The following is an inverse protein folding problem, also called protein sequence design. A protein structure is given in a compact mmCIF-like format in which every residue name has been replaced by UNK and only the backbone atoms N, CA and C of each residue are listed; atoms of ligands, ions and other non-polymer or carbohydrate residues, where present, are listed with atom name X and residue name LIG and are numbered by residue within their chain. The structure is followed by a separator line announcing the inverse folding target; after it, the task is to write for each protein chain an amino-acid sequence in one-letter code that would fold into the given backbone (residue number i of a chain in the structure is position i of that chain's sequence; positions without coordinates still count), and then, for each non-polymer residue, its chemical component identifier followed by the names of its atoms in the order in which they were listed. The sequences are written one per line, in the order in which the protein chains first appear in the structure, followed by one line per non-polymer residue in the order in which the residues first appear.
data_IF_931533471451
#
_entry.id   IF_931533471451
#
_cell.length_a   1.000
_cell.length_b   1.000
_cell.length_c   1.000
_cell.angle_alpha   90.00
_cell.angle_beta   90.00
_cell.angle_gamma   90.00
#
_symmetry.space_group_name_H-M   'P 1'
#
loop_
_entity.id
_entity.type
_entity.pdbx_description
1 polymer ?
#
# COMPACT_ATOMS: atom_id res chain seq x y z
N UNK A 1 22.43 10.55 79.66
CA UNK A 1 22.31 10.11 77.96
C UNK A 1 21.42 9.55 77.44
N UNK A 2 20.72 10.16 76.07
CA UNK A 2 19.72 9.72 75.27
C UNK A 2 20.60 9.23 74.18
N UNK A 3 20.28 7.69 73.54
CA UNK A 3 21.16 7.37 72.83
C UNK A 3 20.16 7.35 71.48
N UNK A 4 20.75 7.99 70.25
CA UNK A 4 19.63 8.24 68.79
C UNK A 4 19.36 7.09 68.14
N UNK A 5 18.67 6.61 68.21
CA UNK A 5 18.47 5.29 67.15
C UNK A 5 18.58 5.81 65.81
N UNK A 6 19.07 5.42 64.94
CA UNK A 6 19.03 5.61 63.39
C UNK A 6 18.62 4.99 62.58
N UNK A 7 17.57 5.05 61.91
CA UNK A 7 16.52 4.18 61.48
C UNK A 7 17.25 4.19 59.89
N UNK A 8 17.82 2.95 59.46
CA UNK A 8 18.29 2.85 58.24
C UNK A 8 17.46 2.17 57.10
N UNK A 9 16.94 3.65 56.30
CA UNK A 9 15.84 3.26 55.52
C UNK A 9 16.88 2.16 54.07
N UNK A 10 16.26 0.84 54.08
CA UNK A 10 17.16 0.23 52.78
C UNK A 10 16.13 0.32 51.61
N UNK A 11 16.41 1.14 50.69
CA UNK A 11 16.16 1.54 48.94
C UNK A 11 16.08 0.47 48.37
N UNK A 12 15.82 -0.22 47.88
CA UNK A 12 15.45 -1.48 47.13
C UNK A 12 15.80 -0.94 45.93
N UNK A 13 16.71 -0.59 45.26
CA UNK A 13 17.08 0.02 43.88
C UNK A 13 16.63 -1.57 43.27
N UNK A 14 15.27 -1.64 42.36
CA UNK A 14 14.77 -3.06 41.49
C UNK A 14 15.53 -2.36 40.19
N UNK A 15 16.54 -2.66 39.89
CA UNK A 15 17.29 -3.11 38.41
C UNK A 15 16.49 -3.69 37.65
N UNK A 16 15.35 -2.54 37.03
CA UNK A 16 14.54 -3.19 35.72
C UNK A 16 15.82 -3.72 34.66
N UNK A 17 15.90 -4.93 34.28
CA UNK A 17 16.58 -5.39 33.08
C UNK A 17 16.04 -4.98 31.95
N UNK A 18 16.63 -3.73 31.39
CA UNK A 18 16.18 -3.07 29.92
C UNK A 18 17.04 -5.01 29.34
N UNK A 19 15.59 -6.14 28.82
CA UNK A 19 16.20 -6.72 28.06
C UNK A 19 16.48 -6.02 26.69
N UNK A 20 17.50 -5.36 26.70
CA UNK A 20 18.10 -4.88 24.64
C UNK A 20 17.92 -6.34 24.39
N UNK A 21 16.69 -6.42 23.57
CA UNK A 21 16.52 -7.88 22.66
C UNK A 21 17.51 -7.70 21.30
N UNK A 22 18.97 -8.04 21.48
CA UNK A 22 19.65 -8.60 20.45
C UNK A 22 19.01 -8.88 19.18
N UNK A 23 19.32 -8.22 18.30
CA UNK A 23 18.08 -8.40 17.05
C UNK A 23 18.81 -9.98 16.41
N UNK A 24 18.37 -11.01 16.49
CA UNK A 24 18.84 -12.09 16.25
C UNK A 24 18.56 -12.50 14.27
N UNK A 25 19.63 -12.14 13.72
CA UNK A 25 19.08 -12.61 12.22
C UNK A 25 18.77 -13.97 11.93
N UNK A 26 17.66 -13.88 11.15
CA UNK A 26 16.42 -14.90 10.81
C UNK A 26 15.71 -15.06 11.91
N UNK A 27 15.14 -13.61 12.81
CA UNK A 27 13.91 -13.71 13.56
C UNK A 27 13.01 -12.67 13.13
N UNK A 28 11.74 -12.75 13.23
CA UNK A 28 10.99 -11.43 13.29
C UNK A 28 9.96 -11.45 14.81
N UNK A 29 10.39 -10.10 15.18
CA UNK A 29 9.86 -9.66 16.22
C UNK A 29 8.56 -8.87 16.16
N UNK A 30 7.65 -8.99 16.92
CA UNK A 30 6.02 -7.74 16.92
C UNK A 30 6.19 -7.00 17.96
N UNK A 31 4.73 -6.62 17.46
CA UNK A 31 4.72 -5.22 18.54
C UNK A 31 2.92 -5.33 18.24
N UNK A 32 2.84 -4.45 19.10
CA UNK A 32 1.36 -3.37 19.08
C UNK A 32 1.05 -1.98 18.09
N UNK A 33 2.65 -1.75 18.15
CA UNK A 33 2.69 -0.69 17.34
C UNK A 33 4.00 -0.35 16.15
N UNK A 34 4.17 0.62 15.50
CA UNK A 34 4.98 0.48 14.43
C UNK A 34 6.46 0.32 15.25
N UNK A 35 7.13 -0.69 14.85
CA UNK A 35 8.91 -0.58 14.87
C UNK A 35 9.96 -0.14 14.70
N UNK A 36 10.59 0.89 14.79
CA UNK A 36 12.00 1.29 14.32
C UNK A 36 12.94 -0.22 14.44
N UNK A 37 13.41 -0.24 13.43
CA UNK A 37 14.21 -1.12 13.32
C UNK A 37 15.72 -1.06 13.98
N UNK A 38 16.04 0.40 13.69
CA UNK A 38 17.23 0.30 14.31
C UNK A 38 17.16 0.47 15.68
N UNK A 39 16.23 0.85 16.45
CA UNK A 39 16.36 1.45 17.97
C UNK A 39 14.14 0.42 18.50
N UNK A 40 14.23 -1.44 18.35
CA UNK A 40 12.87 -1.75 18.51
C UNK A 40 12.79 -1.49 20.18
N UNK A 41 11.24 -0.95 20.04
CA UNK A 41 10.57 -1.13 21.59
C UNK A 41 9.38 -1.04 21.65
N UNK A 42 8.99 -1.96 22.51
CA UNK A 42 7.51 -1.92 22.99
C UNK A 42 7.06 -3.61 22.60
N UNK A 43 8.11 -4.56 22.43
CA UNK A 43 7.85 -5.90 21.66
C UNK A 43 7.38 -6.72 22.59
N UNK A 44 6.22 -7.51 21.97
CA UNK A 44 5.48 -8.55 22.10
C UNK A 44 4.87 -9.61 21.62
N UNK A 45 5.23 -11.15 21.52
CA UNK A 45 4.58 -12.33 20.99
C UNK A 45 3.20 -12.30 21.57
N UNK A 46 2.13 -11.52 22.26
CA UNK A 46 1.18 -11.79 23.22
C UNK A 46 0.49 -10.85 22.73
N UNK A 47 -0.76 -11.03 22.12
CA UNK A 47 -2.22 -10.15 21.05
C UNK A 47 -3.21 -10.55 22.05
N UNK A 48 -4.40 -9.83 21.53
CA UNK A 48 -5.83 -9.72 21.92
C UNK A 48 -6.64 -9.58 20.28
N UNK A 49 -7.56 -10.41 20.39
CA UNK A 49 -8.57 -9.70 19.08
C UNK A 49 -8.64 -8.49 18.80
N UNK A 50 -8.54 -8.29 18.00
CA UNK A 50 -8.69 -6.57 17.37
C UNK A 50 -7.35 -5.65 17.74
N UNK A 51 -5.94 -6.12 18.44
CA UNK A 51 -5.15 -5.50 18.29
C UNK A 51 -4.29 -5.37 16.69
N UNK A 52 -3.81 -4.31 17.14
CA UNK A 52 -2.69 -3.69 15.64
C UNK A 52 -1.67 -5.10 15.88
N UNK A 53 -1.37 -5.77 14.81
CA UNK A 53 -0.07 -6.30 14.79
C UNK A 53 1.31 -5.36 13.75
N UNK A 54 2.32 -5.51 13.85
CA UNK A 54 3.47 -4.61 13.57
C UNK A 54 4.22 -5.98 13.60
N UNK A 55 4.82 -5.79 13.03
CA UNK A 55 6.63 -6.82 12.54
C UNK A 55 7.56 -6.34 11.93
N UNK A 56 8.42 -6.60 12.36
CA UNK A 56 10.02 -6.59 11.16
C UNK A 56 10.67 -8.03 11.29
N UNK A 57 11.13 -7.95 10.11
CA UNK A 57 11.86 -9.18 9.89
C UNK A 57 13.57 -9.07 9.62
N UNK A 58 14.46 -9.28 10.72
CA UNK A 58 16.14 -9.30 10.24
C UNK A 58 16.38 -10.38 10.06
N UNK A 59 17.89 -10.17 9.13
CA UNK A 59 18.12 -10.75 8.14
C UNK A 59 19.81 -10.94 8.16
N UNK A 60 20.48 -11.84 8.42
CA UNK A 60 22.35 -12.08 8.27
C UNK A 60 23.04 -10.99 7.43
N UNK A 61 22.36 -11.47 6.18
CA UNK A 61 22.75 -10.21 5.02
C UNK A 61 21.49 -9.04 4.51
N UNK A 62 21.94 -8.56 3.26
CA UNK A 62 20.79 -7.64 2.63
C UNK A 62 19.70 -8.36 2.00
N UNK A 63 18.81 -7.79 2.15
CA UNK A 63 17.74 -8.17 1.29
C UNK A 63 18.26 -8.44 -0.34
N UNK A 64 19.14 -7.61 -1.10
CA UNK A 64 19.58 -7.92 -2.29
C UNK A 64 20.75 -9.31 -2.36
N UNK A 65 21.65 -9.83 -1.23
CA UNK A 65 22.28 -10.32 -1.12
C UNK A 65 21.34 -12.14 -0.87
N UNK A 66 20.28 -12.15 -0.20
CA UNK A 66 19.34 -13.30 0.02
C UNK A 66 19.12 -14.18 -1.09
N UNK A 67 18.34 -12.78 -2.03
CA UNK A 67 18.50 -13.35 -3.51
C UNK A 67 19.20 -14.33 -4.11
N UNK A 68 20.82 -14.18 -3.85
CA UNK A 68 21.49 -15.10 -4.55
C UNK A 68 22.42 -13.93 -5.47
N UNK A 69 22.30 -12.76 -5.38
CA UNK A 69 23.04 -11.97 -6.35
C UNK A 69 22.62 -10.47 -5.70
N UNK A 70 24.23 -10.20 -5.73
CA UNK A 70 24.26 -8.78 -5.39
C UNK A 70 23.86 -7.61 -6.11
N UNK A 71 23.67 -7.76 -7.52
CA UNK A 71 22.90 -7.12 -8.87
C UNK A 71 21.61 -7.05 -8.86
N UNK A 72 20.85 -7.52 -8.54
CA UNK A 72 19.27 -7.62 -8.62
C UNK A 72 18.59 -6.33 -8.30
N UNK A 73 17.80 -5.58 -9.44
CA UNK A 73 17.00 -4.82 -9.21
C UNK A 73 16.00 -4.81 -8.37
N UNK A 74 15.58 -6.17 -7.98
CA UNK A 74 13.78 -6.32 -7.88
C UNK A 74 14.44 -7.89 -6.89
N UNK A 75 13.90 -8.26 -5.79
CA UNK A 75 14.04 -9.44 -5.11
C UNK A 75 12.47 -9.68 -4.96
N UNK A 76 12.00 -11.07 -5.16
CA UNK A 76 10.65 -11.86 -4.84
C UNK A 76 10.47 -11.82 -3.43
N UNK A 77 10.03 -11.74 -2.36
CA UNK A 77 9.71 -12.25 -1.15
C UNK A 77 8.44 -13.14 -0.78
N UNK A 78 8.21 -14.42 -0.41
CA UNK A 78 7.44 -15.03 -0.13
C UNK A 78 6.80 -14.90 1.39
N UNK A 79 5.67 -14.01 1.61
CA UNK A 79 5.10 -14.16 2.98
C UNK A 79 4.17 -15.20 3.43
N UNK A 80 4.29 -16.22 3.97
CA UNK A 80 3.37 -17.16 4.76
C UNK A 80 3.37 -16.98 5.76
N UNK A 81 1.82 -16.79 6.52
CA UNK A 81 1.06 -17.58 7.96
C UNK A 81 0.76 -18.71 7.94
N UNK A 82 0.68 -19.18 8.82
CA UNK A 82 0.40 -20.31 9.73
C UNK A 82 -0.35 -20.33 11.01
N UNK A 83 -1.17 -20.98 11.05
CA UNK A 83 -1.45 -21.56 12.66
C UNK A 83 -0.83 -22.79 12.98
N UNK A 84 -0.32 -23.00 13.86
CA UNK A 84 0.06 -23.94 14.65
C UNK A 84 -1.00 -24.93 15.07
N UNK A 85 -1.68 -25.90 14.77
CA UNK A 85 -2.02 -26.93 15.23
C UNK A 85 -1.93 -28.34 15.93
N UNK A 86 -2.32 -27.63 17.63
CA UNK A 86 -2.07 -28.48 18.45
C UNK A 86 -2.43 -30.15 17.82
N UNK A 87 -1.14 -31.22 18.14
CA UNK A 87 -1.69 -32.22 17.86
C UNK A 87 -3.46 -32.48 18.32
N UNK A 88 -3.98 -33.77 17.81
CA UNK A 88 -5.36 -34.19 18.20
C UNK A 88 -4.80 -35.70 19.47
N UNK A 89 -3.81 -35.85 19.11
CA UNK A 89 -3.81 -37.21 19.54
C UNK A 89 -1.72 -37.21 20.34
N UNK A 90 -1.11 -37.47 21.48
CA UNK A 90 0.10 -37.50 22.39
C UNK A 90 1.23 -37.94 20.87
N UNK A 91 1.10 -38.74 20.30
CA UNK A 91 1.95 -39.51 19.46
C UNK A 91 2.33 -38.54 18.09
N UNK A 92 1.37 -37.31 17.84
CA UNK A 92 1.23 -36.51 16.43
C UNK A 92 2.15 -35.53 17.14
N UNK A 93 3.01 -34.99 15.93
CA UNK A 93 3.87 -33.63 16.05
C UNK A 93 2.37 -32.45 15.73
N UNK A 94 2.61 -31.24 16.51
CA UNK A 94 2.23 -30.17 15.77
C UNK A 94 2.24 -29.60 14.42
N UNK A 95 1.19 -29.07 13.49
CA UNK A 95 1.26 -28.84 12.37
C UNK A 95 0.90 -27.84 12.32
N UNK A 96 1.34 -27.47 10.88
CA UNK A 96 0.92 -25.96 10.32
C UNK A 96 0.42 -26.26 9.25
N UNK A 97 -0.77 -25.11 9.74
CA UNK A 97 -1.63 -25.47 8.82
C UNK A 97 -2.13 -23.90 8.08
N UNK A 98 -1.61 -23.29 6.82
CA UNK A 98 -1.01 -22.62 6.19
C UNK A 98 -2.71 -21.23 6.03
N UNK A 99 -2.89 -20.66 6.43
CA UNK A 99 -3.91 -19.47 6.84
C UNK A 99 -3.62 -18.71 4.85
N UNK A 100 -2.50 -18.15 4.65
CA UNK A 100 -2.56 -17.63 3.89
C UNK A 100 -1.03 -17.50 3.29
N UNK A 101 -1.16 -16.90 1.79
CA UNK A 101 0.43 -16.62 1.34
C UNK A 101 0.75 -15.29 0.73
N UNK A 102 1.36 -14.13 0.29
CA UNK A 102 1.24 -13.23 -0.14
C UNK A 102 2.92 -12.64 -1.03
N UNK A 103 3.25 -12.54 -2.27
CA UNK A 103 4.33 -12.16 -2.60
C UNK A 103 4.46 -10.70 -2.59
N UNK A 104 5.71 -10.28 -1.82
CA UNK A 104 5.96 -8.72 -2.05
C UNK A 104 7.66 -8.89 -2.67
N UNK A 105 7.62 -7.94 -3.99
CA UNK A 105 8.14 -7.47 -4.53
C UNK A 105 9.33 -6.07 -3.99
N UNK A 106 10.37 -6.56 -3.44
CA UNK A 106 11.57 -5.27 -3.00
C UNK A 106 12.15 -4.78 -3.83
N UNK A 107 12.53 -3.64 -3.33
CA UNK A 107 13.33 -2.96 -5.03
C UNK A 107 13.79 -1.26 -4.04
N UNK A 108 14.35 -0.89 -5.17
CA UNK A 108 15.41 0.64 -4.25
C UNK A 108 16.03 0.04 -3.31
N UNK A 109 16.06 1.35 -2.42
CA UNK A 109 17.14 1.51 -1.14
C UNK A 109 16.57 0.60 -0.13
N UNK A 110 15.36 -0.11 0.06
CA UNK A 110 14.85 -1.08 0.69
C UNK A 110 15.87 -2.58 0.72
N UNK A 111 16.16 -2.74 -0.53
CA UNK A 111 17.32 -4.20 -1.17
C UNK A 111 17.91 -3.97 -0.54
N UNK A 112 19.08 -2.68 0.37
CA UNK A 112 20.20 -2.45 0.84
C UNK A 112 19.82 -3.41 2.79
N UNK A 113 18.84 -2.96 3.01
CA UNK A 113 18.55 -3.29 4.87
C UNK A 113 18.43 -4.63 4.99
N UNK A 114 19.16 -5.27 5.47
CA UNK A 114 19.16 -6.51 6.49
C UNK A 114 18.07 -6.66 7.41
N UNK A 115 16.94 -5.63 7.21
CA UNK A 115 15.81 -6.18 7.91
C UNK A 115 14.93 -5.27 6.60
N UNK A 116 13.58 -5.97 7.09
CA UNK A 116 12.09 -5.86 6.35
C UNK A 116 10.91 -5.47 7.38
N UNK A 117 10.39 -4.43 7.22
CA UNK A 117 9.29 -4.00 8.16
C UNK A 117 7.96 -4.54 7.31
N UNK A 118 7.46 -5.16 7.94
CA UNK A 118 6.28 -6.08 7.76
C UNK A 118 5.11 -6.04 8.47
N UNK A 119 3.78 -5.24 8.04
CA UNK A 119 3.12 -5.32 8.86
C UNK A 119 1.96 -6.94 8.40
N UNK A 120 1.79 -7.12 9.57
CA UNK A 120 0.35 -8.31 9.78
C UNK A 120 -1.00 -7.53 9.88
N UNK A 121 -1.21 -6.65 10.70
CA UNK A 121 -2.55 -6.46 10.56
C UNK A 121 -2.35 -4.89 11.58
N UNK A 122 -1.35 -3.74 10.42
CA UNK A 122 -1.45 -2.71 10.77
C UNK A 122 -2.74 -1.96 11.34
N UNK A 123 -2.44 -0.09 12.09
CA UNK A 123 -3.21 0.41 12.08
C UNK A 123 -3.48 1.41 10.58
N UNK A 124 -4.32 1.90 10.31
CA UNK A 124 -4.04 2.98 8.99
C UNK A 124 -3.34 3.92 8.88
N UNK A 125 -3.24 4.25 9.94
CA UNK A 125 -1.96 5.86 10.94
C UNK A 125 -0.61 5.46 10.18
N UNK A 126 0.09 4.17 10.70
CA UNK A 126 1.02 4.11 10.98
C UNK A 126 1.86 2.82 9.86
N UNK A 127 0.74 2.21 8.98
CA UNK A 127 0.73 1.35 8.13
C UNK A 127 2.28 1.73 7.08
N UNK A 128 2.90 0.83 6.99
CA UNK A 128 4.65 0.92 6.33
C UNK A 128 4.26 0.63 4.85
N UNK A 129 3.40 -1.13 4.43
CA UNK A 129 2.83 -1.67 3.37
C UNK A 129 1.95 -0.56 2.54
N UNK A 130 2.11 -0.16 1.06
CA UNK A 130 1.49 0.20 0.49
C UNK A 130 1.59 1.63 -0.19
N UNK A 131 2.73 2.17 1.22
CA UNK A 131 3.09 3.53 0.77
C UNK A 131 4.23 4.03 0.99
N UNK A 132 4.74 2.43 0.44
CA UNK A 132 6.73 3.00 -0.16
C UNK A 132 6.45 2.31 -1.52
N UNK A 133 7.60 3.26 -2.69
CA UNK A 133 7.41 2.40 -3.90
C UNK A 133 8.45 1.34 -4.07
N UNK A 134 9.29 1.09 -2.89
CA UNK A 134 10.20 0.02 -2.51
C UNK A 134 9.08 -1.14 -2.46
N UNK A 135 7.99 -1.46 -2.00
CA UNK A 135 7.62 -2.17 -1.27
C UNK A 135 6.30 -2.59 -1.84
N UNK A 136 6.20 -3.64 -2.89
CA UNK A 136 4.92 -3.92 -3.67
C UNK A 136 4.37 -4.88 -3.90
N UNK A 137 3.15 -4.75 -2.97
CA UNK A 137 2.27 -6.17 -2.98
C UNK A 137 1.51 -6.68 -4.03
N UNK A 138 0.61 -7.16 -4.28
CA UNK A 138 -0.11 -7.61 -5.51
C UNK A 138 -1.25 -6.98 -5.26
N UNK A 139 -2.45 -6.64 -6.44
CA UNK A 139 -3.23 -6.47 -5.99
C UNK A 139 -4.51 -7.44 -7.32
N UNK A 140 -5.27 -7.93 -6.62
CA UNK A 140 -6.05 -8.27 -7.37
C UNK A 140 -7.65 -8.02 -7.29
N UNK A 141 -8.25 -7.54 -8.64
CA UNK A 141 -9.78 -7.07 -8.25
C UNK A 141 -9.69 -5.82 -8.09
N UNK A 142 -10.50 -5.74 -6.81
CA UNK A 142 -9.92 -4.30 -5.36
C UNK A 142 -8.98 -4.46 -4.51
N UNK A 143 -8.79 -5.98 -4.20
CA UNK A 143 -8.60 -6.20 -3.21
C UNK A 143 -6.75 -6.52 -3.25
N UNK A 144 -6.06 -5.79 -1.96
CA UNK A 144 -4.55 -5.97 -2.07
C UNK A 144 -4.17 -7.12 -1.48
N UNK A 145 -3.15 -7.90 -1.72
CA UNK A 145 -2.47 -8.79 -0.88
C UNK A 145 -1.57 -8.14 -0.19
N UNK A 146 -1.19 -9.11 1.08
CA UNK A 146 -0.40 -8.95 2.84
C UNK A 146 -1.11 -8.10 3.10
N UNK A 147 -0.95 -7.17 4.43
CA UNK A 147 -1.58 -7.36 5.12
C UNK A 147 -3.23 -7.11 5.28
N UNK A 148 -4.09 -6.60 4.42
CA UNK A 148 -5.47 -6.91 3.91
C UNK A 148 -5.84 -8.14 4.25
N UNK A 149 -5.16 -9.10 3.43
CA UNK A 149 -5.31 -10.62 3.18
C UNK A 149 -4.88 -11.32 4.67
N UNK A 150 -4.26 -10.88 5.19
CA UNK A 150 -3.36 -11.45 6.43
C UNK A 150 -4.88 -11.32 7.73
N UNK A 151 -5.03 -10.08 7.58
CA UNK A 151 -6.31 -9.55 8.43
C UNK A 151 -8.05 -10.34 7.81
N UNK A 152 -8.49 -10.67 6.88
CA UNK A 152 -9.23 -11.17 6.14
C UNK A 152 -8.75 -13.07 6.58
N UNK A 153 -7.45 -13.29 6.89
CA UNK A 153 -7.75 -14.68 7.12
C UNK A 153 -7.75 -14.89 8.66
N UNK A 154 -7.00 -14.17 9.28
CA UNK A 154 -7.35 -14.13 10.54
C UNK A 154 -8.44 -14.25 11.23
N UNK A 155 -9.43 -13.41 10.44
CA UNK A 155 -10.46 -12.90 10.77
C UNK A 155 -11.75 -14.14 10.92
N UNK A 156 -11.04 -15.49 10.13
CA UNK A 156 -12.03 -16.55 10.23
C UNK A 156 -11.22 -17.66 11.40
N UNK A 157 -10.86 -17.71 12.13
CA UNK A 157 -10.27 -18.04 13.66
C UNK A 157 -11.46 -18.10 14.38
N UNK A 158 -11.30 -19.45 15.11
CA UNK A 158 -12.66 -20.07 15.72
C UNK A 158 -12.30 -19.38 17.33
N UNK A 159 -12.99 -18.45 18.10
CA UNK A 159 -12.66 -18.69 19.47
C UNK A 159 -11.54 -19.08 20.15
N UNK A 160 -10.72 -18.64 20.83
CA UNK A 160 -10.04 -19.13 21.51
C UNK A 160 -8.43 -18.50 21.40
N UNK A 161 -7.31 -19.20 21.44
CA UNK A 161 -5.77 -18.91 21.58
C UNK A 161 -5.22 -19.74 20.63
N UNK A 162 -4.84 -18.81 19.86
CA UNK A 162 -4.30 -19.44 18.25
C UNK A 162 -2.04 -19.04 18.23
N UNK A 163 -1.79 -19.71 17.91
CA UNK A 163 -0.32 -19.53 17.92
C UNK A 163 -0.17 -19.45 16.27
N UNK A 164 0.24 -17.96 15.71
CA UNK A 164 0.59 -17.89 14.63
C UNK A 164 1.93 -18.05 13.93
N UNK A 165 2.25 -18.45 13.04
CA UNK A 165 3.76 -18.41 12.75
C UNK A 165 4.28 -17.65 10.96
N UNK A 166 4.77 -16.64 11.06
CA UNK A 166 5.48 -16.00 10.07
C UNK A 166 6.71 -16.97 9.21
N UNK A 167 6.52 -16.72 8.20
CA UNK A 167 7.60 -17.10 7.54
C UNK A 167 8.21 -16.56 6.45
N UNK A 168 9.07 -15.83 6.07
CA UNK A 168 9.29 -15.14 4.72
C UNK A 168 10.54 -15.88 4.19
N UNK A 169 10.34 -16.18 3.18
CA UNK A 169 11.27 -16.90 2.34
C UNK A 169 11.61 -16.19 1.08
N UNK A 170 12.75 -16.42 0.64
CA UNK A 170 13.65 -15.72 -0.63
C UNK A 170 13.87 -17.06 -1.50
N UNK A 171 13.92 -17.19 -2.27
CA UNK A 171 14.42 -18.36 -3.55
C UNK A 171 14.11 -19.82 -2.63
N UNK A 172 12.54 -19.85 -2.51
CA UNK A 172 11.91 -20.69 -1.59
C UNK A 172 12.77 -21.27 -0.19
N UNK A 173 13.47 -20.81 -0.13
CA UNK A 173 14.35 -20.55 1.64
C UNK A 173 14.05 -19.83 2.67
N UNK A 174 13.41 -20.21 3.54
CA UNK A 174 13.16 -19.71 4.69
C UNK A 174 14.16 -18.59 5.11
N UNK A 175 14.29 -17.30 5.22
CA UNK A 175 15.00 -16.45 5.43
C UNK A 175 15.28 -15.96 7.03
N UNK A 176 13.43 -16.11 7.14
CA UNK A 176 13.29 -15.34 8.86
C UNK A 176 11.90 -16.09 8.88
N UNK A 177 12.31 -16.27 10.48
CA UNK A 177 10.66 -16.85 11.17
C UNK A 177 10.15 -16.25 12.10
N UNK A 178 9.28 -15.94 12.61
CA UNK A 178 8.71 -15.86 13.98
C UNK A 178 7.21 -15.89 14.60
N UNK A 179 7.10 -16.13 15.80
CA UNK A 179 5.78 -16.49 16.09
C UNK A 179 5.30 -15.21 17.21
N UNK A 180 3.84 -15.86 17.10
CA UNK A 180 3.35 -15.02 18.35
C UNK A 180 1.85 -15.67 18.65
N UNK A 181 1.29 -15.24 19.97
CA UNK A 181 0.01 -15.79 20.16
C UNK A 181 -0.88 -14.74 20.07
N UNK A 182 -2.59 -14.82 19.54
CA UNK A 182 -3.18 -14.27 19.94
C UNK A 182 -4.41 -14.91 20.10
N UNK A 183 -5.36 -14.33 21.52
CA UNK A 183 -6.31 -14.71 22.06
C UNK A 183 -7.76 -13.77 22.13
N UNK A 184 -8.61 -14.33 22.21
CA UNK A 184 -9.88 -13.56 21.75
C UNK A 184 -11.26 -14.44 21.55
N UNK A 185 -12.10 -13.96 21.45
CA UNK A 185 -13.83 -14.95 21.70
C UNK A 185 -14.60 -14.01 20.34
N UNK A 186 -13.61 -13.40 19.74
CA UNK A 186 -14.47 -12.76 18.67
C UNK A 186 -13.12 -12.60 17.88
N UNK A 187 -12.94 -12.73 16.30
CA UNK A 187 -12.02 -12.27 15.49
C UNK A 187 -12.29 -11.60 14.44
N UNK A 188 -13.59 -11.88 14.00
CA UNK A 188 -14.66 -11.08 13.33
C UNK A 188 -14.53 -9.64 13.41
N UNK A 189 -13.64 -8.91 14.16
CA UNK A 189 -13.39 -7.19 14.37
C UNK A 189 -11.99 -7.31 13.22
N UNK A 190 -11.25 -8.66 12.78
CA UNK A 190 -10.27 -8.43 11.83
C UNK A 190 -10.58 -8.13 10.43
N UNK A 191 -12.22 -8.43 9.73
CA UNK A 191 -12.64 -8.53 9.04
C UNK A 191 -12.66 -6.56 8.66
N UNK A 192 -13.33 -6.07 9.15
CA UNK A 192 -13.49 -4.68 9.62
C UNK A 192 -11.94 -4.02 9.19
N UNK A 193 -11.37 -4.42 10.16
CA UNK A 193 -9.48 -4.04 10.09
C UNK A 193 -9.17 -4.30 8.62
N UNK A 194 -9.30 -5.42 8.12
CA UNK A 194 -8.94 -5.91 6.91
C UNK A 194 -9.78 -4.66 5.25
N UNK A 195 -10.53 -4.35 5.67
CA UNK A 195 -11.52 -3.45 4.62
C UNK A 195 -11.06 -1.73 5.19
N UNK A 196 -10.99 -1.23 6.26
CA UNK A 196 -10.25 -0.02 6.52
C UNK A 196 -8.53 -0.30 6.07
N UNK A 197 -7.95 -1.38 5.80
CA UNK A 197 -6.60 -1.26 5.94
C UNK A 197 -6.44 -1.64 4.15
N UNK A 198 -7.67 -1.99 3.01
CA UNK A 198 -7.71 -1.94 1.90
C UNK A 198 -7.75 -0.63 1.39
N UNK A 199 -8.89 -0.18 1.81
CA UNK A 199 -8.96 1.36 1.45
C UNK A 199 -7.67 2.34 1.64
N UNK A 200 -6.98 1.88 2.74
CA UNK A 200 -6.11 3.30 3.17
C UNK A 200 -5.00 2.86 2.03
N UNK A 201 -4.50 1.54 1.96
CA UNK A 201 -3.67 0.90 0.73
C UNK A 201 -3.90 2.33 -0.68
N UNK A 202 -5.18 2.04 -1.03
CA UNK A 202 -5.70 2.87 -2.22
C UNK A 202 -5.22 4.00 -2.27
N UNK A 203 -5.47 4.78 -0.99
CA UNK A 203 -5.19 6.10 -0.68
C UNK A 203 -3.39 6.50 -0.51
N UNK A 204 -3.01 5.65 0.28
CA UNK A 204 -1.12 5.69 0.07
C UNK A 204 -0.44 5.47 -1.07
N UNK A 205 -0.84 4.47 -1.95
CA UNK A 205 -0.62 4.56 -3.57
C UNK A 205 -0.66 6.47 -4.60
N UNK A 206 -1.76 6.72 -4.26
CA UNK A 206 -1.60 7.87 -4.46
C UNK A 206 -1.30 9.04 -3.80
N UNK A 207 -1.15 9.10 -2.72
CA UNK A 207 -0.53 10.15 -1.48
C UNK A 207 0.19 11.24 -2.24
N UNK A 208 0.87 10.95 -3.63
CA UNK A 208 2.26 11.40 -3.97
C UNK A 208 1.45 11.60 -5.37
N UNK A 209 0.49 11.54 -5.57
CA UNK A 209 0.19 11.83 -7.22
C UNK A 209 -0.62 13.40 -7.34
N UNK A 210 0.29 14.12 -8.51
CA UNK A 210 -0.04 15.36 -8.81
C UNK A 210 -0.44 15.55 -10.02
N UNK A 211 -1.27 16.60 -10.52
CA UNK A 211 -1.82 17.16 -11.60
C UNK A 211 -0.56 17.14 -12.35
N UNK A 212 -0.23 16.85 -13.80
CA UNK A 212 1.03 16.99 -14.63
C UNK A 212 1.05 18.16 -15.17
N UNK A 213 2.63 18.62 -15.38
CA UNK A 213 2.73 20.04 -15.98
C UNK A 213 2.15 20.17 -17.47
N UNK A 214 1.72 21.60 -17.20
CA UNK A 214 0.36 21.76 -18.43
C UNK A 214 1.81 21.83 -19.49
N UNK A 215 1.66 21.43 -20.83
CA UNK A 215 2.53 21.45 -21.77
C UNK A 215 2.09 22.66 -22.94
N UNK A 216 1.19 23.16 -22.57
CA UNK A 216 0.31 24.39 -23.24
C UNK A 216 -0.45 24.74 -22.35
N UNK A 217 -0.12 25.96 -22.39
CA UNK A 217 -1.15 27.21 -21.20
C UNK A 217 -2.81 27.99 -22.66
N UNK A 218 -3.64 27.53 -23.39
CA UNK A 218 -4.14 27.89 -23.73
C UNK A 218 -5.66 28.02 -22.67
N UNK A 219 -6.17 29.41 -22.79
CA UNK A 219 -7.56 29.39 -21.37
C UNK A 219 -8.76 29.25 -22.60
N UNK A 220 -8.61 29.54 -24.10
CA UNK A 220 -9.57 29.47 -24.59
C UNK A 220 -9.99 28.03 -25.36
N UNK A 221 -8.85 27.17 -25.63
CA UNK A 221 -8.62 25.84 -25.58
C UNK A 221 -9.04 24.82 -24.25
N UNK A 222 -8.90 25.40 -23.33
CA UNK A 222 -9.33 24.90 -22.22
C UNK A 222 -10.88 24.96 -21.90
N UNK A 223 -11.17 26.11 -22.07
CA UNK A 223 -12.48 26.41 -22.21
C UNK A 223 -13.42 25.57 -23.03
N UNK A 224 -13.12 24.92 -24.08
CA UNK A 224 -13.89 24.83 -25.41
C UNK A 224 -13.70 23.57 -24.88
N UNK A 225 -12.68 22.45 -24.22
CA UNK A 225 -12.42 21.64 -23.88
C UNK A 225 -13.20 21.42 -22.64
N UNK A 226 -13.45 21.96 -21.87
CA UNK A 226 -14.61 21.66 -21.27
C UNK A 226 -15.86 21.59 -21.16
N UNK A 227 -16.30 22.87 -22.11
CA UNK A 227 -18.01 22.43 -22.73
C UNK A 227 -17.93 21.06 -23.18
N UNK A 228 -16.92 20.92 -24.48
CA UNK A 228 -17.18 19.26 -25.10
C UNK A 228 -17.29 18.66 -23.88
N UNK A 229 -16.58 18.34 -22.80
CA UNK A 229 -15.98 17.60 -22.17
C UNK A 229 -17.64 17.10 -21.18
N UNK A 230 -17.94 18.40 -20.96
CA UNK A 230 -19.59 18.43 -19.58
C UNK A 230 -20.43 18.00 -20.50
N UNK A 231 -20.56 18.56 -21.80
CA UNK A 231 -22.00 17.85 -22.73
C UNK A 231 -21.63 16.72 -23.16
N UNK A 232 -20.54 15.70 -23.52
CA UNK A 232 -20.29 14.16 -23.65
C UNK A 232 -21.21 13.21 -22.84
N UNK A 233 -21.64 12.24 -23.38
CA UNK A 233 -22.12 11.09 -22.50
C UNK A 233 -21.59 10.33 -21.46
N UNK A 234 -20.27 10.49 -21.83
CA UNK A 234 -19.43 9.77 -20.89
C UNK A 234 -19.15 10.65 -19.21
N UNK A 235 -19.20 12.13 -19.54
CA UNK A 235 -19.62 12.82 -18.53
C UNK A 235 -20.48 12.68 -17.90
N UNK A 236 -21.80 12.62 -18.52
CA UNK A 236 -22.97 12.65 -17.58
C UNK A 236 -23.34 11.11 -17.59
N UNK A 237 -22.75 9.95 -17.39
CA UNK A 237 -22.72 8.51 -17.18
C UNK A 237 -21.99 8.16 -15.95
N UNK A 238 -20.74 8.19 -16.54
CA UNK A 238 -19.83 7.76 -15.79
C UNK A 238 -18.45 8.42 -14.82
N UNK A 239 -18.82 10.06 -15.22
CA UNK A 239 -17.89 10.94 -14.64
C UNK A 239 -18.36 11.54 -13.38
N UNK A 240 -19.65 12.43 -13.65
CA UNK A 240 -20.76 13.10 -12.61
C UNK A 240 -19.56 13.67 -11.33
N UNK A 241 -19.74 14.89 -11.77
CA UNK A 241 -18.68 15.31 -10.37
C UNK A 241 -18.53 17.29 -10.80
N UNK A 242 -18.12 17.82 -10.18
CA UNK A 242 -17.46 19.18 -9.99
C UNK A 242 -15.70 18.98 -10.76
N UNK A 243 -15.93 19.32 -11.94
CA UNK A 243 -14.56 19.74 -12.88
C UNK A 243 -13.72 21.05 -12.05
N UNK A 244 -12.70 20.41 -11.60
CA UNK A 244 -11.63 21.05 -10.53
C UNK A 244 -10.43 22.36 -11.40
N UNK A 245 -10.24 21.47 -12.47
CA UNK A 245 -9.42 21.99 -13.15
C UNK A 245 -8.70 21.02 -14.39
N UNK A 246 -8.24 21.63 -15.59
CA UNK A 246 -7.89 20.79 -16.74
C UNK A 246 -6.24 21.12 -17.26
N UNK A 247 -5.56 20.47 -17.75
CA UNK A 247 -4.50 20.80 -17.94
C UNK A 247 -3.89 19.81 -19.30
N UNK A 248 -3.89 20.84 -20.46
CA UNK A 248 -3.42 20.30 -21.87
C UNK A 248 -1.65 19.58 -21.38
N UNK A 249 -1.91 18.47 -22.11
CA UNK A 249 -0.45 17.41 -21.89
C UNK A 249 0.16 17.58 -23.17
N UNK A 250 -0.62 17.20 -23.87
CA UNK A 250 0.20 17.20 -25.45
C UNK A 250 0.83 18.78 -25.68
N UNK A 251 2.01 19.35 -26.58
CA UNK A 251 2.49 20.70 -26.85
C UNK A 251 1.89 21.11 -28.05
N UNK A 252 1.14 20.57 -28.65
CA UNK A 252 0.51 20.90 -29.86
C UNK A 252 -0.85 19.93 -30.49
N UNK A 253 -1.18 20.19 -30.98
CA UNK A 253 -2.21 19.22 -32.19
C UNK A 253 -1.95 18.22 -32.66
N UNK A 254 -1.84 16.82 -32.19
CA UNK A 254 -1.53 15.83 -33.31
C UNK A 254 -2.65 15.42 -34.60
N UNK A 255 -2.10 15.84 -35.99
CA UNK A 255 -2.47 15.32 -37.32
C UNK A 255 -2.61 13.84 -37.16
N UNK A 256 -3.89 13.79 -37.86
CA UNK A 256 -4.13 12.30 -38.05
C UNK A 256 -4.45 12.17 -39.77
N UNK A 257 -4.00 11.05 -40.43
CA UNK A 257 -4.62 11.27 -41.42
C UNK A 257 -4.71 9.83 -42.07
N UNK A 258 -5.74 10.09 -42.85
CA UNK A 258 -5.51 8.40 -43.65
C UNK A 258 -4.74 7.96 -44.80
N UNK A 259 -3.99 6.67 -43.81
CA UNK A 259 -3.16 5.87 -44.57
C UNK A 259 -2.16 5.45 -46.04
N UNK A 260 -3.45 5.94 -46.72
CA UNK A 260 -3.01 5.84 -48.35
C UNK A 260 -3.08 7.01 -49.05
N UNK A 261 -4.15 7.94 -48.66
CA UNK A 261 -4.53 9.11 -49.42
C UNK A 261 -4.26 9.91 -49.12
N UNK A 262 -3.00 10.01 -47.62
CA UNK A 262 -2.35 11.36 -46.78
C UNK A 262 -3.50 12.27 -46.68
N UNK A 263 -4.91 12.19 -47.11
CA UNK A 263 -5.93 13.62 -46.90
C UNK A 263 -5.66 13.36 -45.30
N UNK A 264 -5.63 14.83 -44.86
CA UNK A 264 -6.27 15.06 -43.32
C UNK A 264 -7.22 14.74 -43.10
N UNK A 265 -7.78 13.94 -41.51
CA UNK A 265 -8.92 13.35 -40.99
C UNK A 265 -9.50 14.44 -40.40
N UNK A 266 -8.38 14.77 -38.95
CA UNK A 266 -8.96 14.95 -37.92
C UNK A 266 -7.14 15.57 -37.56
N UNK A 267 -7.53 16.32 -36.40
CA UNK A 267 -6.58 16.86 -35.02
C UNK A 267 -6.84 16.65 -33.85
N UNK A 268 -5.87 15.83 -33.20
CA UNK A 268 -6.27 15.07 -31.58
C UNK A 268 -5.31 16.01 -30.71
N UNK A 269 -6.02 16.14 -29.83
CA UNK A 269 -4.86 16.73 -28.42
C UNK A 269 -5.38 16.36 -27.12
N UNK A 270 -4.80 16.14 -26.33
CA UNK A 270 -4.86 15.18 -24.84
C UNK A 270 -4.68 16.47 -23.58
N UNK A 271 -5.80 16.27 -22.66
CA UNK A 271 -5.49 16.45 -21.69
C UNK A 271 -5.82 15.68 -20.46
N UNK A 272 -5.45 16.44 -19.16
CA UNK A 272 -5.50 15.48 -17.66
C UNK A 272 -6.90 16.15 -17.23
N UNK A 273 -7.94 16.38 -16.58
CA UNK A 273 -8.51 16.77 -15.72
C UNK A 273 -9.21 15.79 -14.31
N UNK A 274 -8.85 17.01 -13.51
CA UNK A 274 -9.26 16.46 -11.87
C UNK A 274 -10.97 16.69 -11.82
N UNK A 275 -11.41 16.34 -11.06
CA UNK A 275 -12.89 16.16 -10.59
C UNK A 275 -13.23 15.33 -9.40
N UNK A 276 -13.58 16.63 -8.21
CA UNK A 276 -14.26 16.00 -7.50
C UNK A 276 -15.93 15.46 -7.28
N UNK A 277 -15.82 14.37 -6.83
CA UNK A 277 -16.75 13.22 -6.66
C UNK A 277 -17.59 13.93 -5.89
N UNK A 278 -18.75 13.21 -5.82
CA UNK A 278 -19.55 13.90 -4.85
C UNK A 278 -19.85 13.02 -3.30
N UNK A 279 -18.98 12.15 -3.24
CA UNK A 279 -18.45 11.50 -1.70
C UNK A 279 -17.32 12.61 -1.07
N UNK A 280 -16.85 13.47 -2.29
CA UNK A 280 -16.01 14.41 -1.90
C UNK A 280 -14.64 13.77 -2.07
N UNK A 281 -14.41 12.70 -2.68
CA UNK A 281 -13.09 11.96 -3.30
C UNK A 281 -12.67 13.05 -4.04
N UNK A 282 -11.19 13.22 -4.84
CA UNK A 282 -11.01 14.41 -5.87
C UNK A 282 -10.34 12.23 -6.85
N UNK A 283 -10.31 13.12 -8.44
CA UNK A 283 -10.13 11.81 -9.17
C UNK A 283 -9.33 12.27 -10.68
N UNK A 284 -8.25 11.89 -10.51
CA UNK A 284 -7.52 12.40 -11.80
C UNK A 284 -7.95 11.64 -13.41
N UNK A 285 -8.84 12.08 -14.31
CA UNK A 285 -8.79 11.63 -15.36
C UNK A 285 -8.13 11.76 -16.59
N UNK A 286 -7.05 10.69 -16.80
CA UNK A 286 -6.11 10.45 -17.77
C UNK A 286 -6.40 10.31 -19.01
N UNK A 287 -5.21 10.98 -20.19
CA UNK A 287 -5.70 10.97 -21.69
C UNK A 287 -7.44 11.54 -22.11
N UNK A 288 -7.60 12.45 -21.45
CA UNK A 288 -9.06 12.57 -22.02
C UNK A 288 -8.51 13.43 -23.19
N UNK A 289 -9.07 12.80 -24.26
CA UNK A 289 -9.06 13.38 -26.14
C UNK A 289 -9.94 14.02 -26.40
N UNK A 290 -9.75 15.12 -26.77
CA UNK A 290 -9.85 15.91 -27.78
C UNK A 290 -10.34 15.37 -29.44
N UNK A 291 -10.63 16.28 -30.13
CA UNK A 291 -10.71 16.05 -31.88
C UNK A 291 -11.47 17.03 -32.34
N UNK A 292 -10.71 17.76 -33.31
CA UNK A 292 -11.25 18.60 -34.64
C UNK A 292 -11.32 17.95 -35.75
N UNK A 293 -12.52 17.49 -36.77
CA UNK A 293 -12.59 16.53 -37.93
C UNK A 293 -12.06 17.48 -38.91
N UNK A 294 -11.74 17.25 -39.96
CA UNK A 294 -11.33 18.42 -40.87
C UNK A 294 -11.91 18.39 -42.10
N UNK A 295 -12.89 19.65 -42.35
CA UNK A 295 -13.49 19.09 -43.71
C UNK A 295 -13.61 20.28 -44.20
N UNK A 296 -14.16 20.55 -45.76
CA UNK A 296 -13.87 21.65 -46.99
C UNK A 296 -12.81 22.63 -46.50
N UNK A 297 -11.35 22.13 -45.87
CA UNK A 297 -10.18 22.06 -46.07
C UNK A 297 -9.92 23.37 -44.63
N UNK A 298 -11.20 23.05 -43.35
CA UNK A 298 -11.00 23.11 -42.53
C UNK A 298 -11.02 22.57 -40.99
N UNK A 299 -10.50 22.70 -40.09
CA UNK A 299 -10.80 21.96 -38.63
C UNK A 299 -12.07 22.29 -38.27
N UNK A 300 -12.96 21.50 -37.95
CA UNK A 300 -13.88 22.06 -36.81
C UNK A 300 -13.90 22.19 -35.69
N UNK A 301 -15.52 22.04 -34.89
CA UNK A 301 -15.03 22.51 -33.70
C UNK A 301 -14.71 21.42 -33.02
N UNK A 302 -14.31 21.54 -31.47
CA UNK A 302 -13.83 20.81 -30.28
C UNK A 302 -14.83 19.72 -30.17
N UNK A 303 -14.41 18.54 -30.02
CA UNK A 303 -15.33 17.48 -29.77
C UNK A 303 -14.68 16.44 -28.83
N UNK A 304 -15.06 16.08 -27.87
CA UNK A 304 -14.83 14.87 -27.17
C UNK A 304 -14.94 13.67 -27.65
N UNK A 305 -13.61 13.36 -27.61
CA UNK A 305 -13.70 11.81 -28.17
C UNK A 305 -13.38 10.44 -27.42
N UNK A 306 -12.71 10.93 -26.17
CA UNK A 306 -12.64 9.84 -25.39
C UNK A 306 -11.95 9.88 -24.04
N UNK A 307 -12.10 9.50 -23.19
CA UNK A 307 -11.03 9.27 -21.71
C UNK A 307 -10.37 8.29 -21.31
N UNK A 308 -9.00 7.81 -20.53
CA UNK A 308 -8.63 6.55 -20.12
C UNK A 308 -9.24 6.73 -18.59
N UNK A 309 -8.25 5.27 -17.78
CA UNK A 309 -9.04 5.22 -16.22
C UNK A 309 -9.02 6.30 -15.48
N UNK A 310 -9.53 6.91 -14.29
CA UNK A 310 -9.30 7.30 -13.55
C UNK A 310 -8.19 7.00 -12.49
N UNK A 311 -7.69 7.32 -11.70
CA UNK A 311 -6.39 7.45 -10.94
C UNK A 311 -6.84 8.35 -9.57
N UNK A 312 -7.32 8.15 -8.42
CA UNK A 312 -7.27 8.58 -7.09
C UNK A 312 -6.16 10.01 -7.07
N UNK A 313 -6.77 10.72 -6.50
CA UNK A 313 -5.66 11.93 -6.05
C UNK A 313 -5.76 12.59 -4.78
N UNK A 314 -5.15 13.10 -3.96
CA UNK A 314 -5.72 13.78 -2.66
C UNK A 314 -5.71 15.10 -3.22
N UNK A 315 -7.34 15.55 -3.01
CA UNK A 315 -7.97 16.74 -3.27
C UNK A 315 -6.99 18.11 -3.21
N UNK A 316 -6.09 18.33 -2.58
CA UNK A 316 -4.95 19.22 -1.86
C UNK A 316 -3.79 19.45 -2.91
N UNK A 317 -3.58 18.30 -3.99
CA UNK A 317 -2.89 17.73 -4.99
C UNK A 317 -3.07 18.49 -6.04
N UNK A 318 -4.37 19.16 -6.68
CA UNK A 318 -5.02 19.38 -7.69
C UNK A 318 -4.49 20.83 -8.63
N UNK A 319 -4.28 21.50 -7.28
CA UNK A 319 -3.02 22.79 -7.64
C UNK A 319 -1.54 23.33 -6.96
N UNK A 320 -1.29 21.42 -6.49
CA UNK A 320 0.41 21.66 -6.40
C UNK A 320 0.87 21.89 -7.96
#
# INVERSE_FOLDING_TARGET
MKAKSITILSLTVCLISLNVFAQKSGEIIFSKKLINPSSPTGLTAQFQSGDNIYSVAFFDKSIQELSGSGTKKNVNMEIFIYELKQPLYDYQQPSEMQLETSALVVSGDALQNNYLPLDIIPGTSDMTAYGSPDLVYKKFGKKFYGPVKFAERISKLEPGEHEIIIKIKCNYNVVSEGKFIIKGDDYTVYQKMSDEINESASNLKTKDTVMPKSARSDKDLESEMLVAFKNSQTYKDRVKGEVLRIVIIDPDWMIRRHQISGVILHRYIRAVIAVKNSDGTCTLWNLVTFQQDYVSNEFQETKFDGIGDPVKIPCDNVNK
#
